data_IF_651300642753
#
_entry.id   IF_651300642753
#
_cell.length_a   1.000
_cell.length_b   1.000
_cell.length_c   1.000
_cell.angle_alpha   90.00
_cell.angle_beta   90.00
_cell.angle_gamma   90.00
#
_symmetry.space_group_name_H-M   'P 1'
#
loop_
_entity.id
_entity.type
_entity.pdbx_description
1 polymer ?
#
# COMPACT_ATOMS: atom_id res chain seq x y z
N UNK A 1 26.13 7.34 -22.80
CA UNK A 1 24.75 6.98 -21.83
C UNK A 1 25.31 5.74 -20.49
N UNK A 2 25.56 6.14 -19.61
CA UNK A 2 24.93 4.94 -18.50
C UNK A 2 24.18 4.15 -18.15
N UNK A 3 24.17 2.91 -17.97
CA UNK A 3 23.26 1.65 -18.15
C UNK A 3 22.75 2.19 -16.33
N UNK A 4 21.30 2.25 -16.71
CA UNK A 4 20.47 2.88 -15.16
C UNK A 4 20.02 1.73 -14.92
N UNK A 5 19.98 1.18 -13.35
CA UNK A 5 18.73 0.41 -12.96
C UNK A 5 17.70 1.30 -11.36
N UNK A 6 16.28 1.18 -11.51
CA UNK A 6 15.51 1.55 -10.81
C UNK A 6 15.62 0.50 -9.56
N UNK A 7 15.83 0.53 -8.43
CA UNK A 7 15.32 -0.59 -7.31
C UNK A 7 13.90 0.34 -6.35
N UNK A 8 13.19 -0.69 -6.55
CA UNK A 8 11.87 -0.38 -5.55
C UNK A 8 11.54 -1.56 -4.87
N UNK A 9 12.32 -1.71 -3.31
CA UNK A 9 11.47 -3.10 -2.63
C UNK A 9 10.39 -2.91 -1.73
N UNK A 10 10.70 -3.43 -1.15
CA UNK A 10 9.08 -3.70 0.26
C UNK A 10 8.01 -3.91 -0.18
N UNK A 11 7.21 -3.95 -1.69
CA UNK A 11 6.09 -4.19 -2.05
C UNK A 11 5.58 -2.81 -1.92
N UNK A 12 5.60 -1.80 -1.61
CA UNK A 12 5.49 -0.40 -1.56
C UNK A 12 4.86 0.11 -3.13
N UNK A 13 4.88 -0.60 -3.98
CA UNK A 13 4.37 -0.56 -5.35
C UNK A 13 2.39 -0.79 -4.97
N UNK A 14 1.84 -2.14 -4.23
CA UNK A 14 0.91 -2.12 -3.61
C UNK A 14 0.17 -1.02 -3.18
N UNK A 15 0.85 -0.12 -2.49
CA UNK A 15 0.17 1.24 -2.30
C UNK A 15 -0.66 2.04 -3.27
N UNK A 16 -0.44 2.07 -4.30
CA UNK A 16 -1.01 2.47 -5.33
C UNK A 16 -2.35 1.33 -5.65
N UNK A 17 -3.75 2.26 -6.34
CA UNK A 17 -4.32 1.20 -7.17
C UNK A 17 -3.72 0.91 -8.59
N UNK A 18 -4.18 -0.22 -9.11
CA UNK A 18 -3.78 -0.44 -10.13
C UNK A 18 -3.93 0.50 -11.26
N UNK A 19 -4.03 1.60 -11.22
CA UNK A 19 -3.94 2.32 -12.42
C UNK A 19 -2.77 3.38 -11.94
N UNK A 20 -2.68 3.65 -10.74
CA UNK A 20 -1.89 4.57 -10.02
C UNK A 20 -0.77 3.79 -9.84
N UNK A 21 -0.38 2.43 -10.29
CA UNK A 21 0.76 1.37 -9.89
C UNK A 21 1.18 1.53 -11.91
N UNK A 22 0.26 1.49 -12.07
CA UNK A 22 1.13 1.56 -13.99
C UNK A 22 1.47 2.92 -14.49
N UNK A 23 1.42 4.13 -13.40
CA UNK A 23 1.48 5.34 -14.46
C UNK A 23 2.61 5.34 -13.63
N UNK A 24 3.17 5.16 -12.16
CA UNK A 24 4.34 4.92 -11.32
C UNK A 24 4.90 4.28 -12.15
N UNK A 25 4.96 3.45 -12.10
CA UNK A 25 6.30 2.29 -12.94
C UNK A 25 6.49 3.02 -14.92
N UNK A 26 5.49 3.95 -15.07
CA UNK A 26 5.96 4.26 -16.22
C UNK A 26 6.75 6.04 -16.41
N UNK A 27 7.21 6.63 -14.80
CA UNK A 27 7.60 7.10 -14.34
C UNK A 27 9.36 6.73 -14.16
N UNK A 28 9.31 5.68 -13.71
CA UNK A 28 10.38 4.60 -13.52
C UNK A 28 10.70 4.66 -15.01
N UNK A 29 10.28 3.82 -15.94
CA UNK A 29 10.74 3.94 -17.35
C UNK A 29 11.35 4.65 -17.58
N UNK A 30 10.58 6.23 -17.50
CA UNK A 30 10.88 7.33 -18.22
C UNK A 30 12.48 8.14 -17.76
N UNK A 31 12.75 7.41 -16.23
CA UNK A 31 13.67 7.59 -15.86
C UNK A 31 14.86 6.90 -16.24
N UNK A 32 14.96 5.53 -16.11
CA UNK A 32 15.79 4.70 -16.43
C UNK A 32 16.01 4.70 -17.55
N UNK A 33 15.37 5.13 -18.82
CA UNK A 33 14.84 5.37 -20.23
C UNK A 33 15.78 3.92 -20.91
N UNK A 34 15.68 3.97 -22.63
CA UNK A 34 15.67 2.71 -22.98
C UNK A 34 16.91 1.66 -22.90
N UNK A 35 17.01 0.59 -22.85
CA UNK A 35 18.24 -0.43 -22.23
C UNK A 35 18.66 -0.06 -20.29
N UNK A 36 18.01 0.54 -20.35
CA UNK A 36 17.73 0.45 -18.58
C UNK A 36 16.79 -0.75 -18.22
N UNK A 37 16.84 -0.76 -16.60
CA UNK A 37 16.26 -2.31 -16.05
C UNK A 37 15.29 -1.52 -14.55
N UNK A 38 14.48 -2.49 -14.38
CA UNK A 38 13.66 -2.31 -12.93
C UNK A 38 14.17 -3.23 -12.16
N UNK A 39 14.49 -3.52 -11.09
CA UNK A 39 14.22 -4.65 -10.00
C UNK A 39 13.29 -3.92 -8.94
N UNK A 40 12.04 -5.03 -8.81
CA UNK A 40 11.32 -4.31 -7.88
C UNK A 40 10.83 -5.66 -6.98
N UNK A 41 10.25 -5.63 -5.86
CA UNK A 41 9.88 -6.45 -5.05
C UNK A 41 8.15 -6.39 -4.54
N UNK A 42 7.67 -7.50 -4.87
CA UNK A 42 6.19 -7.33 -4.70
C UNK A 42 5.85 -8.21 -4.09
N UNK A 43 4.59 -8.26 -2.80
CA UNK A 43 4.35 -9.06 -1.61
C UNK A 43 2.90 -10.16 -2.60
N UNK A 44 2.97 -11.31 -2.25
CA UNK A 44 2.11 -12.32 -3.03
C UNK A 44 0.88 -12.53 -2.08
N UNK A 45 0.13 -12.74 -3.39
CA UNK A 45 -1.12 -13.42 -2.69
C UNK A 45 -0.98 -14.60 -1.82
N UNK A 46 -1.72 -14.25 -0.76
CA UNK A 46 -1.51 -15.94 0.38
C UNK A 46 -2.56 -15.92 1.26
N UNK A 47 -2.79 -17.17 1.91
CA UNK A 47 -3.63 -16.65 3.23
C UNK A 47 -4.24 -15.78 3.78
N UNK A 48 -5.22 -15.55 3.85
CA UNK A 48 -5.70 -14.41 4.34
C UNK A 48 -5.95 -14.00 5.85
N UNK A 49 -5.17 -15.07 7.00
CA UNK A 49 -5.44 -14.96 7.96
C UNK A 49 -3.40 -14.50 8.30
N UNK A 50 -2.97 -14.87 7.22
CA UNK A 50 -1.59 -14.17 7.25
C UNK A 50 -1.34 -12.75 6.61
N UNK A 51 -1.94 -12.74 5.69
CA UNK A 51 -1.92 -10.97 5.58
C UNK A 51 -2.81 -10.50 6.44
N UNK A 52 -3.81 -10.56 6.87
CA UNK A 52 -4.26 -9.95 8.35
C UNK A 52 -3.67 -9.77 9.11
N UNK A 53 -2.98 -10.62 9.61
CA UNK A 53 -1.85 -10.80 10.91
C UNK A 53 -0.77 -10.29 10.92
N UNK A 54 -0.69 -9.65 9.69
CA UNK A 54 1.21 -8.92 8.82
C UNK A 54 0.43 -7.66 9.50
N UNK A 55 -0.50 -7.13 9.47
CA UNK A 55 -1.11 -5.82 9.27
C UNK A 55 -1.79 -5.13 10.91
N UNK A 56 -2.34 -6.82 11.20
CA UNK A 56 -3.05 -6.32 13.00
C UNK A 56 -1.91 -7.11 13.60
N UNK A 57 -0.84 -6.70 13.73
CA UNK A 57 0.04 -7.41 14.96
C UNK A 57 -0.02 -7.71 15.97
N UNK A 58 -0.30 -8.69 17.00
CA UNK A 58 -0.05 -8.91 18.09
C UNK A 58 0.59 -7.82 19.34
N UNK A 59 1.83 -7.36 19.14
CA UNK A 59 1.96 -6.16 19.57
C UNK A 59 1.40 -4.92 19.55
N UNK A 60 0.85 -4.27 18.68
CA UNK A 60 -0.05 -3.26 18.60
C UNK A 60 0.63 -2.46 17.61
N UNK A 61 1.96 -2.52 17.08
CA UNK A 61 2.85 -1.56 16.71
C UNK A 61 1.97 -1.19 14.97
N UNK A 62 1.15 -2.01 14.07
CA UNK A 62 1.12 -1.25 13.13
C UNK A 62 -0.23 -0.23 13.50
N UNK A 63 -0.92 -0.98 14.91
CA UNK A 63 -2.23 0.06 15.21
C UNK A 63 -1.96 1.69 15.47
N UNK A 64 -0.46 1.30 16.36
CA UNK A 64 -0.20 2.91 16.84
C UNK A 64 0.15 3.81 15.30
N UNK A 65 1.04 2.78 14.75
CA UNK A 65 1.45 3.41 13.25
C UNK A 65 0.16 4.05 12.41
N UNK A 66 -1.12 3.45 12.87
CA UNK A 66 -2.56 4.00 11.85
C UNK A 66 -2.92 5.27 12.40
N UNK A 67 -3.13 4.74 14.03
CA UNK A 67 -3.74 5.98 14.64
C UNK A 67 -2.92 7.13 14.92
N UNK A 68 -1.20 7.13 14.29
CA UNK A 68 -0.24 8.22 14.44
C UNK A 68 -0.94 9.69 13.24
N UNK A 69 -1.76 8.89 12.34
CA UNK A 69 -2.38 9.88 11.14
C UNK A 69 -3.30 10.98 12.06
N UNK A 70 -4.19 10.49 12.91
CA UNK A 70 -4.74 11.51 13.91
C UNK A 70 -4.38 12.49 14.44
N UNK A 71 -2.99 12.21 15.15
CA UNK A 71 -1.97 13.21 15.46
C UNK A 71 -0.92 13.67 14.87
N UNK A 72 -0.92 13.59 13.90
CA UNK A 72 -0.30 14.19 12.66
C UNK A 72 -1.89 15.58 11.95
N UNK A 73 -2.83 14.53 11.92
CA UNK A 73 -4.11 15.50 11.40
C UNK A 73 -4.08 16.90 11.97
N UNK A 74 -4.18 16.37 13.60
CA UNK A 74 -4.07 17.19 14.61
C UNK A 74 -2.80 18.46 14.65
N UNK A 75 -2.05 18.08 14.80
CA UNK A 75 -1.02 19.05 14.45
C UNK A 75 -0.13 19.70 13.58
N UNK A 76 -0.82 18.95 12.14
CA UNK A 76 -0.54 19.89 11.06
C UNK A 76 -1.70 20.61 10.33
N UNK A 77 -2.92 20.20 10.38
CA UNK A 77 -4.04 20.52 9.94
C UNK A 77 -4.98 21.67 11.04
N UNK A 78 -4.52 21.27 12.33
CA UNK A 78 -5.56 22.12 13.49
C UNK A 78 -6.71 21.13 14.03
N UNK A 79 -6.98 20.03 13.26
CA UNK A 79 -7.83 19.02 14.15
C UNK A 79 -7.69 18.23 15.74
N UNK A 80 -9.07 17.70 15.92
CA UNK A 80 -8.84 17.41 17.17
C UNK A 80 -9.73 16.72 17.03
N UNK A 81 -9.00 15.33 16.71
CA UNK A 81 -9.16 14.14 17.04
C UNK A 81 -8.96 13.64 18.36
N UNK A 82 -9.79 13.09 19.33
CA UNK A 82 -9.53 12.50 20.14
C UNK A 82 -9.06 11.03 20.16
N UNK A 83 -7.79 10.64 19.94
CA UNK A 83 -7.31 9.54 19.84
C UNK A 83 -7.76 8.07 20.34
N UNK A 84 -8.14 7.95 21.51
CA UNK A 84 -9.13 6.85 22.43
C UNK A 84 -10.39 6.94 22.09
N UNK A 85 -10.93 7.74 21.11
CA UNK A 85 -12.50 7.04 20.40
C UNK A 85 -11.91 6.41 19.36
N UNK A 86 -11.06 5.97 18.40
CA UNK A 86 -10.78 5.13 17.24
C UNK A 86 -9.83 3.78 17.61
N UNK A 87 -9.93 2.97 16.99
CA UNK A 87 -9.63 1.59 16.63
C UNK A 87 -9.21 1.53 15.26
N UNK A 88 -7.64 0.90 15.41
CA UNK A 88 -7.26 0.04 14.43
C UNK A 88 -8.07 -0.84 13.77
N UNK A 89 -8.14 -1.34 12.44
CA UNK A 89 -8.91 -2.32 11.41
C UNK A 89 -7.93 -2.43 10.42
N UNK A 90 -7.09 -3.78 10.10
CA UNK A 90 -6.90 -4.46 9.17
C UNK A 90 -8.03 -5.06 8.35
N UNK A 91 -8.44 -5.42 7.18
CA UNK A 91 -9.20 -6.27 6.60
C UNK A 91 -8.33 -6.39 5.08
N UNK A 92 -8.36 -7.90 4.73
CA UNK A 92 -8.12 -8.48 3.57
C UNK A 92 -9.42 -8.41 2.25
N UNK A 93 -9.35 -7.63 1.50
CA UNK A 93 -10.32 -7.23 0.33
C UNK A 93 -9.91 -8.55 -0.63
N UNK A 94 -10.41 -9.61 -0.38
CA UNK A 94 -10.29 -10.75 -1.89
C UNK A 94 -10.76 -10.82 -2.81
N UNK A 95 -11.71 -9.77 -3.34
CA UNK A 95 -12.15 -9.66 -4.20
C UNK A 95 -11.02 -8.32 -5.10
N UNK A 96 -10.62 -7.32 -4.66
CA UNK A 96 -9.71 -6.73 -5.01
C UNK A 96 -8.31 -6.81 -4.79
N UNK A 97 -7.86 -7.67 -3.95
CA UNK A 97 -6.81 -8.31 -3.59
C UNK A 97 -6.07 -7.40 -2.77
N UNK A 98 -6.59 -6.94 -2.07
CA UNK A 98 -5.61 -5.68 -0.87
C UNK A 98 -5.90 -5.61 0.24
N UNK A 99 -5.01 -5.67 1.04
CA UNK A 99 -5.10 -5.31 2.62
C UNK A 99 -5.68 -3.72 2.54
N UNK A 100 -6.64 -3.79 3.58
CA UNK A 100 -7.05 -2.36 3.28
C UNK A 100 -6.86 -1.90 5.27
N UNK A 101 -6.11 -0.45 5.66
CA UNK A 101 -6.03 -0.20 7.07
C UNK A 101 -7.24 0.88 6.94
N UNK A 102 -7.86 0.59 8.41
CA UNK A 102 -9.07 1.77 8.55
C UNK A 102 -8.76 1.87 9.98
N UNK A 103 -9.53 3.22 10.03
CA UNK A 103 -9.80 3.44 11.44
C UNK A 103 -10.85 3.78 12.18
N UNK A 104 -10.97 3.02 12.89
CA UNK A 104 -13.04 2.60 13.31
C UNK A 104 -13.30 3.50 14.28
N UNK A 105 -14.58 4.54 14.08
CA UNK A 105 -14.74 5.08 15.57
C UNK A 105 -15.50 4.27 16.75
N UNK A 106 -14.95 4.25 17.87
CA UNK A 106 -15.54 3.73 18.43
C UNK A 106 -16.75 4.24 19.22
N UNK A 107 -17.10 5.39 19.10
CA UNK A 107 -18.19 6.41 19.22
C UNK A 107 -18.68 7.28 18.68
N UNK A 108 -20.14 7.66 18.99
CA UNK A 108 -20.25 9.02 18.05
C UNK A 108 -19.62 10.10 18.72
N UNK A 109 -18.86 10.92 17.23
CA UNK A 109 -17.68 12.19 17.45
C UNK A 109 -18.26 12.93 16.65
N UNK A 110 -17.67 13.96 16.98
CA UNK A 110 -17.61 15.31 16.21
C UNK A 110 -16.22 15.68 15.98
N UNK A 111 -15.06 16.21 15.12
CA UNK A 111 -14.20 16.72 14.79
C UNK A 111 -14.06 17.93 13.88
N UNK A 112 -13.25 19.14 14.12
CA UNK A 112 -13.42 20.28 13.48
C UNK A 112 -12.49 20.67 12.66
N UNK A 113 -11.94 21.17 11.79
CA UNK A 113 -11.06 21.93 10.89
C UNK A 113 -11.86 23.08 9.95
N UNK A 114 -10.86 24.17 10.63
CA UNK A 114 -11.15 25.36 9.79
C UNK A 114 -12.32 25.90 9.60
N UNK A 115 -13.25 25.29 10.65
CA UNK A 115 -14.66 25.98 10.86
C UNK A 115 -15.67 25.01 10.47
N UNK A 116 -15.26 24.52 9.93
CA UNK A 116 -16.21 23.14 9.66
C UNK A 116 -15.84 21.95 10.65
N UNK A 117 -17.46 21.26 10.44
CA UNK A 117 -17.41 20.18 11.78
C UNK A 117 -18.16 18.76 11.09
N UNK A 118 -17.24 17.58 11.40
CA UNK A 118 -17.28 16.19 10.83
C UNK A 118 -17.85 15.63 11.79
N UNK A 119 -19.07 15.21 11.52
CA UNK A 119 -19.50 13.97 12.38
C UNK A 119 -19.17 12.37 11.92
N UNK A 120 -18.80 11.95 13.07
CA UNK A 120 -18.28 10.54 12.87
C UNK A 120 -19.25 9.53 13.52
N UNK A 121 -20.03 8.43 13.38
CA UNK A 121 -20.88 7.58 14.11
C UNK A 121 -20.00 6.70 14.35
N UNK A 122 -20.67 5.89 15.43
CA UNK A 122 -19.80 4.65 16.01
C UNK A 122 -19.87 3.35 14.75
N UNK A 123 -19.28 3.02 14.88
CA UNK A 123 -18.48 1.98 13.98
C UNK A 123 -18.31 2.37 12.41
N UNK A 124 -18.25 3.63 12.26
CA UNK A 124 -17.81 4.36 10.90
C UNK A 124 -16.45 4.25 10.88
N UNK A 125 -15.66 4.07 9.29
CA UNK A 125 -14.23 3.98 9.19
C UNK A 125 -13.66 5.46 8.39
N UNK A 126 -12.94 5.52 8.65
CA UNK A 126 -11.53 6.13 7.90
C UNK A 126 -11.01 4.77 7.26
N UNK A 127 -10.59 5.36 6.06
CA UNK A 127 -9.97 4.38 5.15
C UNK A 127 -8.46 4.64 4.90
N UNK A 128 -7.42 4.28 5.49
CA UNK A 128 -6.14 5.14 5.63
C UNK A 128 -5.17 4.39 4.49
N UNK A 129 -5.09 3.05 4.52
CA UNK A 129 -4.02 2.85 3.62
C UNK A 129 -4.76 1.76 2.56
N UNK A 130 -4.18 1.43 1.53
CA UNK A 130 -4.24 -0.12 0.61
C UNK A 130 -2.94 -0.35 0.60
N UNK A 131 -2.75 -2.03 0.46
CA UNK A 131 -1.78 -2.74 0.40
C UNK A 131 -2.01 -3.58 -0.86
N UNK A 132 -2.10 -3.71 -1.97
CA UNK A 132 -2.57 -4.42 -3.12
C UNK A 132 -1.58 -5.73 -3.42
N UNK A 133 -2.11 -7.20 -2.72
CA UNK A 133 -0.50 -7.89 -3.56
C UNK A 133 -1.09 -8.82 -4.42
N UNK A 134 0.03 -9.22 -5.08
CA UNK A 134 -0.17 -9.62 -6.62
C UNK A 134 0.07 -11.37 -6.70
N UNK A 135 -0.46 -11.71 -7.65
CA UNK A 135 0.13 -12.87 -8.62
C UNK A 135 1.63 -12.52 -9.64
N UNK A 136 1.96 -13.52 -9.92
CA UNK A 136 3.06 -13.30 -10.25
C UNK A 136 2.81 -12.89 -11.59
N UNK A 137 1.98 -13.42 -12.21
CA UNK A 137 1.48 -13.23 -13.80
C UNK A 137 1.03 -12.26 -13.73
N UNK A 138 -0.10 -11.76 -12.67
CA UNK A 138 -0.97 -10.47 -12.77
C UNK A 138 -0.03 -9.37 -12.69
N UNK A 139 1.38 -9.30 -11.91
CA UNK A 139 2.27 -8.11 -11.80
C UNK A 139 2.87 -8.06 -13.35
N UNK A 140 3.37 -9.01 -13.90
CA UNK A 140 4.10 -8.70 -14.84
C UNK A 140 3.05 -7.87 -16.14
N UNK A 141 1.51 -8.63 -16.07
CA UNK A 141 0.36 -7.89 -17.22
C UNK A 141 0.59 -6.44 -16.69
N UNK A 142 1.00 -5.98 -15.58
CA UNK A 142 0.56 -4.77 -14.74
C UNK A 142 2.03 -3.84 -15.49
N UNK A 143 3.05 -4.22 -15.02
CA UNK A 143 4.01 -3.84 -15.33
C UNK A 143 4.57 -3.43 -16.92
N UNK A 144 4.17 -4.71 -17.92
CA UNK A 144 3.79 -4.94 -19.63
C UNK A 144 2.86 -3.59 -20.27
N UNK A 145 2.07 -3.20 -19.03
CA UNK A 145 0.61 -2.11 -19.60
C UNK A 145 1.83 -0.71 -19.51
N UNK A 146 3.23 -0.43 -18.47
CA UNK A 146 3.99 0.51 -18.72
C UNK A 146 5.05 0.30 -19.23
N UNK A 147 5.33 -0.14 -20.04
CA UNK A 147 6.11 -0.79 -21.17
C UNK A 147 7.89 -1.34 -20.82
N UNK A 148 7.01 -1.99 -19.86
CA UNK A 148 8.40 -3.48 -19.05
C UNK A 148 8.14 -4.81 -19.83
N UNK A 149 9.07 -5.05 -19.79
CA UNK A 149 9.32 -6.45 -20.61
C UNK A 149 10.48 -7.45 -19.00
N UNK A 150 9.42 -8.59 -18.93
CA UNK A 150 10.22 -9.38 -17.91
C UNK A 150 10.86 -9.71 -18.20
N UNK A 151 12.63 -10.04 -17.43
CA UNK A 151 13.95 -10.65 -17.53
C UNK A 151 13.34 -12.12 -16.64
N UNK A 152 13.17 -11.74 -15.49
CA UNK A 152 13.41 -13.02 -14.40
C UNK A 152 12.75 -12.72 -13.08
N UNK A 153 12.17 -13.82 -12.13
CA UNK A 153 11.34 -13.92 -11.51
C UNK A 153 12.13 -14.70 -10.11
N UNK A 154 12.12 -13.55 -9.12
CA UNK A 154 12.80 -14.86 -8.20
C UNK A 154 11.50 -15.00 -6.77
N UNK A 155 11.48 -16.25 -6.20
CA UNK A 155 10.27 -16.18 -4.84
C UNK A 155 11.22 -16.34 -3.64
N UNK A 156 10.83 -16.50 -2.32
CA UNK A 156 11.58 -17.06 -1.49
C UNK A 156 10.80 -18.45 -1.46
N UNK A 157 11.91 -19.58 -0.40
CA UNK A 157 10.68 -20.79 -0.93
C UNK A 157 9.92 -20.97 -0.25
N UNK A 158 9.22 -20.19 0.22
CA UNK A 158 7.40 -20.59 0.45
C UNK A 158 6.52 -19.68 -0.02
N UNK A 159 7.03 -18.91 -1.59
CA UNK A 159 6.37 -18.61 -2.38
C UNK A 159 5.92 -16.97 -1.92
N UNK A 160 6.14 -16.62 -0.59
CA UNK A 160 5.25 -14.87 -0.13
C UNK A 160 5.26 -13.85 -0.56
N UNK A 161 6.35 -13.81 -1.42
CA UNK A 161 7.39 -12.53 -1.84
C UNK A 161 7.93 -12.64 -2.63
N UNK A 162 7.59 -11.54 -4.08
CA UNK A 162 8.25 -11.92 -5.29
C UNK A 162 9.55 -10.81 -5.55
N UNK A 163 10.31 -11.13 -6.32
CA UNK A 163 11.59 -9.78 -6.93
C UNK A 163 12.09 -9.88 -8.28
N UNK A 164 11.20 -9.17 -9.47
CA UNK A 164 11.02 -8.89 -10.67
C UNK A 164 12.07 -8.10 -11.39
N UNK A 165 12.86 -8.68 -12.08
CA UNK A 165 14.07 -8.02 -12.85
C UNK A 165 13.16 -7.76 -14.51
N UNK A 166 13.36 -6.33 -14.55
CA UNK A 166 12.27 -6.20 -16.00
C UNK A 166 13.34 -4.97 -16.98
N UNK A 167 13.30 -4.84 -18.26
CA UNK A 167 13.97 -3.97 -18.69
C UNK A 167 13.31 -3.23 -19.88
N UNK A 168 13.81 -2.26 -20.37
CA UNK A 168 13.35 -1.04 -21.30
C UNK A 168 13.80 -1.62 -22.55
N UNK A 169 12.84 -2.03 -23.92
CA UNK A 169 13.63 -1.98 -24.72
C UNK A 169 13.61 -0.73 -25.73
#
# INVERSE_FOLDING_TARGET
DAFRVAFFPGSSIGNFDPEGAVDFLKLIRDLVGKGGCLLIGVDLKKDKAILEAAYDDAAGVTAEFNLNLLTRMNQELGMDFNRDYWRHKAVYNENLGRIEMHLVATRHQVVHLGGESYAFKEGETIHTENSYKYEIEDFKMLAGKAGFQSTSVWTDDDHLFSVHLYHVE
#
